data_IF_356087754300
#
_entry.id   IF_356087754300
#
_cell.length_a   1.000
_cell.length_b   1.000
_cell.length_c   1.000
_cell.angle_alpha   90.00
_cell.angle_beta   90.00
_cell.angle_gamma   90.00
#
_symmetry.space_group_name_H-M   'P 1'
#
loop_
_entity.id
_entity.type
_entity.pdbx_description
1 polymer ?
#
# COMPACT_ATOMS: atom_id res chain seq x y z
N UNK A 1 20.28 -18.43 -8.38
CA UNK A 1 18.94 -17.97 -8.80
C UNK A 1 17.85 -19.26 -8.56
N UNK A 2 17.60 -19.35 -7.87
CA UNK A 2 15.77 -20.46 -7.63
C UNK A 2 14.70 -20.37 -8.32
N UNK A 3 14.14 -21.16 -9.05
CA UNK A 3 13.06 -20.63 -9.54
C UNK A 3 11.69 -20.57 -8.48
N UNK A 4 10.81 -19.80 -8.95
CA UNK A 4 9.50 -18.97 -7.56
C UNK A 4 8.93 -20.21 -6.69
N UNK A 5 8.53 -21.63 -7.08
CA UNK A 5 8.48 -22.40 -6.79
C UNK A 5 8.84 -23.19 -5.56
N UNK A 6 10.82 -23.31 -5.56
CA UNK A 6 12.24 -23.32 -4.45
C UNK A 6 11.61 -22.34 -3.73
N UNK A 7 11.57 -21.04 -3.81
CA UNK A 7 11.10 -19.84 -3.22
C UNK A 7 9.55 -19.79 -2.10
N UNK A 8 9.07 -20.06 -3.02
CA UNK A 8 7.54 -20.41 -2.05
C UNK A 8 7.59 -21.60 -0.66
N UNK A 9 8.68 -22.67 -1.55
CA UNK A 9 8.52 -24.00 -0.45
C UNK A 9 9.79 -23.87 0.57
N UNK A 10 10.85 -22.82 0.66
CA UNK A 10 11.72 -22.79 1.25
C UNK A 10 12.32 -21.57 1.36
N UNK A 11 11.24 -20.51 2.02
CA UNK A 11 11.41 -18.85 2.24
C UNK A 11 12.09 -18.68 2.94
N UNK A 12 12.70 -19.15 3.35
CA UNK A 12 14.23 -19.21 4.24
C UNK A 12 15.65 -19.78 3.92
N UNK A 13 15.75 -20.18 2.97
CA UNK A 13 16.42 -21.16 2.00
C UNK A 13 18.08 -20.32 2.02
N UNK A 14 19.09 -20.59 2.85
CA UNK A 14 20.15 -19.99 2.34
C UNK A 14 21.33 -20.95 1.37
N UNK A 15 22.09 -20.58 0.79
CA UNK A 15 23.14 -21.06 -0.19
C UNK A 15 23.65 -20.40 0.27
N UNK A 16 25.35 -21.35 0.55
CA UNK A 16 26.96 -21.21 0.37
C UNK A 16 27.48 -21.54 -0.58
N UNK A 17 28.02 -20.84 -1.36
CA UNK A 17 29.42 -21.20 -2.26
C UNK A 17 30.71 -21.30 -1.32
N UNK A 18 30.83 -22.79 -0.56
CA UNK A 18 31.91 -22.95 0.03
C UNK A 18 33.22 -22.67 -0.94
N UNK A 19 34.31 -22.97 -0.52
CA UNK A 19 35.88 -23.04 -1.49
C UNK A 19 35.91 -24.27 -2.03
N UNK A 20 37.01 -23.68 -2.98
CA UNK A 20 37.10 -24.96 -3.54
C UNK A 20 38.32 -25.55 -2.99
N UNK A 21 38.13 -26.98 -3.17
CA UNK A 21 38.81 -27.87 -2.53
C UNK A 21 39.71 -29.19 -2.97
N UNK A 22 40.27 -29.14 -4.28
CA UNK A 22 41.09 -29.90 -5.38
C UNK A 22 40.24 -30.58 -6.39
N UNK A 23 39.09 -29.57 -6.32
CA UNK A 23 38.24 -29.90 -7.43
C UNK A 23 37.48 -28.80 -8.31
N UNK A 24 37.42 -28.98 -9.39
CA UNK A 24 36.97 -27.46 -10.51
C UNK A 24 35.67 -26.99 -10.13
N UNK A 25 34.85 -28.05 -9.11
CA UNK A 25 33.33 -27.87 -8.84
C UNK A 25 33.38 -27.14 -7.58
N UNK A 26 32.37 -26.19 -7.20
CA UNK A 26 32.55 -25.02 -6.30
C UNK A 26 31.67 -25.67 -5.21
N UNK A 27 31.60 -26.68 -4.01
CA UNK A 27 30.33 -27.59 -3.04
C UNK A 27 29.46 -26.27 -2.74
N UNK A 28 28.21 -26.64 -2.66
CA UNK A 28 27.07 -25.67 -2.82
C UNK A 28 26.31 -26.40 -0.98
N UNK A 29 26.56 -25.51 -0.05
CA UNK A 29 25.57 -25.93 0.99
C UNK A 29 24.23 -25.23 1.30
N UNK A 30 23.23 -25.45 1.01
CA UNK A 30 22.16 -25.20 1.26
C UNK A 30 21.40 -25.73 2.67
N UNK A 31 21.31 -24.35 3.81
CA UNK A 31 20.18 -24.60 4.94
C UNK A 31 19.35 -23.86 4.66
N UNK A 32 18.66 -24.90 5.34
CA UNK A 32 16.57 -24.94 5.09
C UNK A 32 16.09 -24.88 6.52
N UNK A 33 15.89 -23.48 6.74
CA UNK A 33 15.75 -22.83 8.35
C UNK A 33 13.61 -23.06 8.27
N UNK A 34 13.72 -24.41 8.75
CA UNK A 34 11.85 -24.90 9.15
C UNK A 34 11.55 -24.07 10.25
N UNK A 35 11.95 -23.76 10.97
CA UNK A 35 11.27 -23.06 12.03
C UNK A 35 10.71 -21.55 11.86
N UNK A 36 10.33 -21.01 10.70
CA UNK A 36 10.16 -19.92 10.83
C UNK A 36 8.48 -20.23 10.66
N UNK A 37 7.59 -19.83 11.81
CA UNK A 37 6.28 -19.44 11.51
C UNK A 37 5.68 -18.94 10.54
N UNK A 38 4.50 -19.33 9.98
CA UNK A 38 3.84 -18.22 8.65
C UNK A 38 3.39 -17.04 9.53
N UNK A 39 3.96 -16.14 9.14
CA UNK A 39 3.62 -14.55 10.21
C UNK A 39 2.47 -14.72 9.73
N UNK A 40 1.13 -13.69 10.68
CA UNK A 40 -0.44 -13.57 10.31
C UNK A 40 -0.23 -13.06 9.44
N UNK A 41 -1.69 -12.94 8.57
CA UNK A 41 -1.58 -11.43 6.90
C UNK A 41 -1.98 -9.79 7.88
N UNK A 42 -1.43 -9.14 7.81
CA UNK A 42 -1.95 -7.73 8.16
C UNK A 42 -2.75 -7.24 6.89
N UNK A 43 -3.60 -6.71 7.72
CA UNK A 43 -5.23 -6.39 7.14
C UNK A 43 -4.50 -5.15 5.57
N UNK A 44 -4.88 -4.69 4.45
CA UNK A 44 -4.37 -3.83 4.06
C UNK A 44 -6.06 -3.60 3.12
N UNK A 45 -6.12 -2.26 2.95
CA UNK A 45 -7.16 -1.32 1.77
C UNK A 45 -6.74 -1.86 0.60
N UNK A 46 -7.37 -2.94 -0.12
CA UNK A 46 -7.55 -2.65 -1.36
C UNK A 46 -8.15 -1.24 -2.28
N UNK A 47 -7.27 -0.95 -2.89
CA UNK A 47 -7.81 0.65 -4.11
C UNK A 47 -8.84 0.43 -4.62
N UNK A 48 -9.27 -0.76 -5.30
CA UNK A 48 -10.04 -1.26 -6.48
C UNK A 48 -11.34 -1.34 -5.45
N UNK A 49 -11.18 -1.32 -4.27
CA UNK A 49 -12.91 -1.17 -3.18
C UNK A 49 -13.60 0.48 -3.51
N UNK A 50 -12.64 1.62 -4.08
CA UNK A 50 -12.76 2.94 -3.53
C UNK A 50 -14.19 3.27 -4.51
N UNK A 51 -14.91 2.69 -5.89
CA UNK A 51 -15.83 2.84 -6.73
C UNK A 51 -16.93 2.05 -6.10
N UNK A 52 -16.45 0.93 -5.22
CA UNK A 52 -17.47 0.62 -4.94
C UNK A 52 -18.60 1.08 -4.51
N UNK A 53 -19.68 1.51 -4.37
CA UNK A 53 -21.15 1.84 -3.78
C UNK A 53 -20.76 0.97 -2.28
N UNK A 54 -21.28 -0.42 -2.24
CA UNK A 54 -21.21 -0.96 -1.06
C UNK A 54 -20.16 -0.82 -0.19
N UNK A 55 -19.07 -0.58 -0.48
CA UNK A 55 -18.06 -0.55 0.77
C UNK A 55 -17.97 1.28 0.90
N UNK A 56 -18.70 1.87 0.51
CA UNK A 56 -18.85 3.23 1.12
C UNK A 56 -19.97 3.35 1.37
N UNK A 57 -20.68 2.74 1.66
CA UNK A 57 -22.19 2.42 2.71
C UNK A 57 -21.90 1.65 3.83
N UNK A 58 -20.76 0.50 3.63
CA UNK A 58 -20.45 -0.12 4.75
C UNK A 58 -19.70 0.98 5.66
N UNK A 59 -18.71 1.83 5.05
CA UNK A 59 -17.59 2.97 5.85
C UNK A 59 -18.61 3.96 6.75
N UNK A 60 -19.22 4.22 5.48
CA UNK A 60 -20.32 5.61 6.39
C UNK A 60 -20.97 5.07 7.69
N UNK A 61 -22.07 3.62 7.25
CA UNK A 61 -22.53 2.62 8.39
C UNK A 61 -21.28 2.84 9.85
N UNK A 62 -20.27 2.25 9.49
CA UNK A 62 -19.01 1.88 10.35
C UNK A 62 -18.75 3.02 11.16
N UNK A 63 -18.34 4.15 10.68
CA UNK A 63 -17.52 5.34 10.46
C UNK A 63 -18.77 5.79 11.98
N UNK A 64 -19.99 5.83 11.60
CA UNK A 64 -20.92 6.52 12.19
C UNK A 64 -21.82 5.39 13.52
N UNK A 65 -21.04 4.74 13.53
CA UNK A 65 -21.80 3.74 14.54
C UNK A 65 -21.94 4.40 16.45
N UNK A 66 -20.99 4.94 16.62
CA UNK A 66 -21.04 5.80 17.93
C UNK A 66 -20.45 6.78 17.46
N UNK A 67 -21.19 8.15 18.35
CA UNK A 67 -21.11 9.24 18.23
C UNK A 67 -19.46 9.78 18.76
N UNK A 68 -19.68 9.14 20.17
CA UNK A 68 -18.51 9.34 21.16
C UNK A 68 -17.22 8.44 21.07
N UNK A 69 -17.64 7.99 19.65
CA UNK A 69 -15.96 6.97 19.39
C UNK A 69 -14.84 7.87 18.86
N UNK A 70 -13.47 7.92 19.05
CA UNK A 70 -12.53 8.32 18.93
C UNK A 70 -12.77 8.15 17.46
N UNK A 71 -11.63 9.26 16.45
CA UNK A 71 -10.92 9.23 14.92
C UNK A 71 -10.41 7.61 15.33
N UNK A 72 -10.29 7.39 15.80
CA UNK A 72 -8.92 5.40 16.23
C UNK A 72 -9.88 4.63 15.63
N UNK A 73 -10.88 4.76 16.83
CA UNK A 73 -11.56 4.08 17.45
C UNK A 73 -12.67 3.54 16.04
N UNK A 74 -13.10 4.76 14.94
CA UNK A 74 -13.51 4.31 13.80
C UNK A 74 -13.15 4.19 13.15
N UNK A 75 -11.99 4.19 12.44
CA UNK A 75 -11.27 3.64 11.76
C UNK A 75 -10.52 2.53 12.40
N UNK A 76 -10.83 2.02 13.23
CA UNK A 76 -11.20 0.26 13.38
C UNK A 76 -12.24 -0.41 13.28
N UNK A 77 -12.87 0.65 13.41
CA UNK A 77 -14.28 0.15 12.87
C UNK A 77 -14.69 -0.48 11.49
N UNK A 78 -14.39 0.34 10.90
CA UNK A 78 -14.07 0.64 9.29
C UNK A 78 -13.52 -0.66 8.58
N UNK A 79 -12.54 -0.92 9.55
CA UNK A 79 -11.11 -1.78 9.16
C UNK A 79 -11.95 -3.65 9.62
N UNK A 80 -12.43 -3.46 10.24
CA UNK A 80 -13.34 -4.94 10.74
C UNK A 80 -14.73 -5.06 10.01
N UNK A 81 -15.19 -3.99 9.31
CA UNK A 81 -16.75 -3.94 8.54
C UNK A 81 -16.02 -4.41 7.31
N UNK A 82 -15.03 -3.68 7.22
CA UNK A 82 -14.23 -4.22 5.54
C UNK A 82 -14.10 -5.60 4.95
N UNK A 83 -12.91 -5.75 6.63
CA UNK A 83 -12.40 -7.02 6.44
C UNK A 83 -13.82 -8.24 6.60
N UNK A 84 -14.87 -7.94 7.43
CA UNK A 84 -16.07 -9.49 7.14
C UNK A 84 -16.41 -9.17 6.07
N UNK A 85 -17.03 -7.93 5.13
CA UNK A 85 -17.34 -7.73 3.72
C UNK A 85 -16.62 -8.76 3.09
N UNK A 86 -15.00 -8.42 3.20
CA UNK A 86 -14.01 -9.42 2.37
C UNK A 86 -14.00 -10.49 2.54
N UNK A 87 -14.35 -11.16 3.67
CA UNK A 87 -14.05 -12.36 3.94
C UNK A 87 -15.62 -13.07 3.17
N UNK A 88 -16.45 -12.42 2.94
CA UNK A 88 -18.04 -12.77 2.75
C UNK A 88 -17.90 -12.65 1.18
N UNK A 89 -17.78 -11.79 0.56
CA UNK A 89 -17.50 -11.34 -1.11
C UNK A 89 -16.04 -11.90 -2.11
N UNK A 90 -14.82 -12.28 -1.18
CA UNK A 90 -13.99 -12.79 -2.54
C UNK A 90 -14.22 -13.85 -3.00
N UNK A 91 -14.48 -13.31 -3.83
CA UNK A 91 -14.16 -14.39 -5.27
C UNK A 91 -12.50 -14.81 -5.11
N UNK A 92 -12.20 -15.69 -5.23
CA UNK A 92 -10.96 -16.04 -5.46
C UNK A 92 -10.81 -15.65 -7.37
N UNK A 93 -10.27 -14.22 -7.38
CA UNK A 93 -9.91 -13.89 -8.80
C UNK A 93 -9.51 -14.94 -9.66
N UNK A 94 -8.75 -15.99 -9.11
CA UNK A 94 -8.02 -17.05 -9.70
C UNK A 94 -9.29 -18.05 -10.39
N UNK A 95 -10.27 -18.44 -9.34
CA UNK A 95 -12.01 -19.18 -9.92
C UNK A 95 -12.42 -18.28 -10.78
N UNK A 96 -12.40 -17.23 -10.64
CA UNK A 96 -13.28 -16.12 -11.49
C UNK A 96 -12.37 -16.30 -13.06
N UNK A 97 -11.54 -16.13 -13.24
CA UNK A 97 -10.49 -16.12 -14.53
C UNK A 97 -10.91 -17.64 -14.81
N UNK A 98 -10.46 -18.66 -14.44
CA UNK A 98 -10.75 -20.31 -14.40
C UNK A 98 -12.26 -20.35 -15.15
N UNK A 99 -13.21 -19.90 -14.33
CA UNK A 99 -14.44 -20.24 -14.87
C UNK A 99 -14.60 -19.61 -16.14
N UNK A 100 -14.35 -18.01 -16.53
CA UNK A 100 -14.47 -17.46 -17.90
C UNK A 100 -13.95 -17.82 -18.74
N UNK A 101 -12.34 -18.69 -18.40
CA UNK A 101 -11.78 -19.27 -19.18
C UNK A 101 -12.93 -20.90 -20.13
N UNK A 102 -13.11 -21.39 -18.85
CA UNK A 102 -13.40 -22.41 -18.93
C UNK A 102 -14.99 -22.54 -20.05
N UNK A 103 -15.63 -21.08 -19.71
CA UNK A 103 -17.08 -20.80 -20.82
C UNK A 103 -16.14 -20.34 -22.21
N UNK A 104 -15.12 -19.76 -22.35
CA UNK A 104 -14.89 -19.66 -23.49
C UNK A 104 -14.24 -20.82 -24.26
N UNK A 105 -13.66 -21.57 -23.83
CA UNK A 105 -13.48 -22.95 -24.42
C UNK A 105 -14.89 -23.56 -24.85
N UNK A 106 -15.46 -23.51 -24.02
CA UNK A 106 -17.23 -24.40 -24.24
C UNK A 106 -17.80 -23.72 -25.86
N UNK A 107 -17.73 -21.87 -25.61
CA UNK A 107 -18.39 -21.48 -26.58
C UNK A 107 -17.49 -21.72 -27.80
N UNK A 108 -15.87 -22.09 -27.93
CA UNK A 108 -15.57 -21.93 -29.20
C UNK A 108 -15.63 -23.09 -29.80
N UNK A 109 -15.98 -24.57 -28.70
CA UNK A 109 -16.10 -26.22 -29.24
C UNK A 109 -17.12 -26.07 -29.71
N UNK A 110 -18.43 -25.11 -29.29
CA UNK A 110 -19.84 -25.13 -29.70
C UNK A 110 -19.84 -25.26 -30.96
N UNK A 111 -20.95 -26.01 -31.13
CA UNK A 111 -21.40 -26.12 -32.98
C UNK A 111 -22.08 -25.81 -34.00
N UNK A 112 -21.95 -23.85 -32.88
CA UNK A 112 -22.72 -22.96 -33.48
C UNK A 112 -21.94 -21.58 -32.75
N UNK A 113 -21.76 -20.61 -33.81
CA UNK A 113 -20.65 -19.48 -33.93
C UNK A 113 -21.61 -18.65 -33.22
N UNK A 114 -21.88 -18.35 -31.78
CA UNK A 114 -22.33 -16.99 -31.24
C UNK A 114 -21.21 -15.89 -30.92
N UNK A 115 -20.60 -15.35 -32.07
CA UNK A 115 -19.62 -14.22 -31.80
C UNK A 115 -20.20 -13.25 -31.09
N UNK A 116 -21.14 -12.74 -30.78
CA UNK A 116 -21.29 -11.80 -29.78
C UNK A 116 -21.59 -12.38 -27.79
N UNK A 117 -21.43 -13.55 -27.96
CA UNK A 117 -21.56 -14.97 -26.44
C UNK A 117 -19.92 -14.64 -26.13
N UNK A 118 -18.73 -14.63 -27.43
CA UNK A 118 -17.19 -15.03 -27.55
C UNK A 118 -16.41 -13.86 -27.27
N UNK A 119 -17.58 -12.55 -27.57
CA UNK A 119 -17.11 -11.02 -27.44
C UNK A 119 -17.40 -10.61 -25.93
N UNK A 120 -18.41 -11.12 -25.52
CA UNK A 120 -18.92 -10.87 -24.35
C UNK A 120 -17.99 -11.73 -22.95
N UNK A 121 -17.52 -13.00 -23.26
CA UNK A 121 -16.56 -13.51 -22.60
C UNK A 121 -15.35 -12.99 -22.68
N UNK A 122 -14.69 -12.71 -23.61
CA UNK A 122 -13.16 -11.88 -23.69
C UNK A 122 -13.32 -10.71 -23.25
N UNK A 123 -14.56 -9.65 -23.23
CA UNK A 123 -14.30 -8.68 -22.43
C UNK A 123 -14.27 -9.01 -20.78
N UNK A 124 -15.33 -9.67 -20.39
CA UNK A 124 -15.33 -10.07 -18.91
C UNK A 124 -14.10 -10.55 -18.52
N UNK A 125 -13.24 -11.81 -19.55
CA UNK A 125 -11.78 -11.89 -18.92
C UNK A 125 -11.01 -11.47 -18.91
N UNK A 126 -11.04 -10.44 -19.73
CA UNK A 126 -10.08 -8.64 -20.03
C UNK A 126 -9.92 -8.20 -18.84
N UNK A 127 -11.42 -7.64 -18.38
CA UNK A 127 -11.70 -7.15 -16.86
C UNK A 127 -11.35 -7.75 -15.57
N UNK A 128 -11.64 -9.16 -15.64
CA UNK A 128 -10.82 -9.63 -14.69
C UNK A 128 -9.52 -9.98 -14.65
N UNK A 129 -8.41 -10.08 -15.54
CA UNK A 129 -7.49 -10.19 -15.86
C UNK A 129 -6.87 -8.63 -15.50
N UNK A 130 -7.41 -7.18 -15.70
CA UNK A 130 -7.01 -5.82 -15.32
C UNK A 130 -7.13 -5.80 -13.91
N UNK A 131 -8.41 -6.07 -12.94
CA UNK A 131 -8.28 -6.01 -11.65
C UNK A 131 -7.07 -6.92 -11.35
N UNK A 132 -6.85 -8.44 -11.35
CA UNK A 132 -6.05 -9.63 -10.85
C UNK A 132 -4.53 -8.66 -11.19
N UNK A 133 -4.49 -7.85 -11.96
CA UNK A 133 -3.21 -7.16 -12.44
C UNK A 133 -3.02 -6.00 -11.65
N UNK A 134 -3.96 -5.30 -11.37
CA UNK A 134 -3.94 -3.80 -10.48
C UNK A 134 -4.11 -4.08 -9.16
N UNK A 135 -4.47 -5.55 -8.60
CA UNK A 135 -4.59 -6.03 -7.27
C UNK A 135 -2.91 -6.22 -7.28
N UNK A 136 -2.30 -7.52 -8.38
CA UNK A 136 -0.31 -7.55 -8.16
C UNK A 136 0.11 -6.27 -8.05
N UNK A 137 -0.16 -5.59 -8.88
CA UNK A 137 0.71 -4.05 -8.76
C UNK A 137 0.83 -3.11 -7.52
N UNK A 138 -0.26 -3.09 -7.02
CA UNK A 138 -0.94 -2.73 -5.88
C UNK A 138 0.27 -3.76 -4.63
N UNK A 139 0.31 -4.49 -4.87
CA UNK A 139 0.88 -5.73 -3.90
C UNK A 139 2.67 -5.59 -3.74
N UNK A 140 2.92 -5.31 -5.60
CA UNK A 140 4.16 -5.45 -6.14
C UNK A 140 5.41 -4.44 -5.41
N UNK A 141 4.33 -3.50 -5.60
CA UNK A 141 5.00 -1.67 -5.16
C UNK A 141 5.94 -1.51 -6.37
N UNK A 142 5.81 -1.69 -7.63
CA UNK A 142 6.94 -1.79 -8.65
C UNK A 142 6.99 0.17 -9.20
N UNK A 143 6.55 0.58 -8.13
CA UNK A 143 6.79 1.87 -8.46
C UNK A 143 8.17 2.30 -8.28
N UNK A 144 9.17 1.74 -7.89
CA UNK A 144 10.59 2.23 -7.66
C UNK A 144 11.68 1.10 -8.52
N UNK A 145 10.97 0.46 -9.28
CA UNK A 145 11.90 -0.36 -10.58
C UNK A 145 11.86 0.43 -11.69
N UNK A 146 11.22 1.46 -12.39
CA UNK A 146 11.13 1.79 -13.30
C UNK A 146 12.57 3.27 -13.11
N UNK A 147 12.32 3.64 -11.90
CA UNK A 147 13.53 5.06 -12.30
C UNK A 147 14.94 3.97 -11.24
N UNK A 148 15.82 3.24 -12.54
CA UNK A 148 16.73 2.64 -11.72
C UNK A 148 18.09 3.61 -10.91
N UNK A 149 18.43 2.35 -9.84
CA UNK A 149 19.26 2.75 -9.03
C UNK A 149 20.93 3.68 -9.46
N UNK A 150 20.88 3.59 -10.90
CA UNK A 150 21.91 4.22 -11.31
C UNK A 150 22.71 5.53 -11.39
N UNK A 151 22.25 6.23 -10.13
CA UNK A 151 22.68 7.67 -10.18
C UNK A 151 22.67 8.41 -8.79
N UNK A 152 23.51 7.72 -7.96
CA UNK A 152 24.52 8.05 -6.71
C UNK A 152 24.26 9.15 -6.36
N UNK A 153 25.20 9.70 -7.25
CA UNK A 153 25.36 11.45 -7.46
C UNK A 153 24.28 12.54 -7.75
N UNK A 154 23.35 12.28 -8.84
CA UNK A 154 22.58 13.07 -8.85
C UNK A 154 21.64 12.89 -7.47
N UNK A 155 21.10 11.51 -6.97
CA UNK A 155 20.54 11.84 -5.65
C UNK A 155 21.03 12.12 -4.34
N UNK A 156 22.58 12.45 -3.85
CA UNK A 156 23.07 13.22 -3.24
C UNK A 156 23.07 14.18 -3.74
N UNK A 157 23.41 14.94 -4.48
CA UNK A 157 23.10 16.23 -5.19
C UNK A 157 21.70 16.61 -4.66
N UNK A 158 20.72 16.02 -5.39
CA UNK A 158 19.40 16.46 -4.97
C UNK A 158 19.17 16.20 -3.84
N UNK A 159 19.53 15.44 -2.44
CA UNK A 159 19.06 15.32 -1.19
C UNK A 159 20.13 16.50 -0.64
N UNK A 160 21.32 16.80 -1.11
CA UNK A 160 22.02 18.31 -0.55
C UNK A 160 21.31 19.22 -0.54
N UNK A 161 20.74 19.42 -1.81
CA UNK A 161 20.03 20.62 -2.80
C UNK A 161 18.51 20.84 -1.40
N UNK A 162 18.02 19.77 -0.91
CA UNK A 162 16.36 19.46 -0.33
C UNK A 162 16.91 19.97 0.83
N UNK A 163 18.39 19.41 1.31
CA UNK A 163 18.79 19.82 2.87
C UNK A 163 18.84 21.05 3.00
N UNK A 164 19.41 21.70 2.12
CA UNK A 164 19.18 23.16 2.23
C UNK A 164 18.34 23.98 1.92
N UNK A 165 16.88 23.49 1.19
CA UNK A 165 16.12 24.00 1.21
C UNK A 165 15.23 24.11 2.20
N UNK A 166 15.03 22.39 2.79
CA UNK A 166 14.29 22.31 3.97
C UNK A 166 15.19 22.89 5.30
N UNK A 167 16.23 23.35 5.37
CA UNK A 167 16.86 24.46 6.12
C UNK A 167 16.23 25.45 6.43
N UNK A 168 14.73 25.67 6.70
CA UNK A 168 13.89 26.69 7.01
C UNK A 168 14.52 27.44 8.02
N UNK A 169 15.33 28.66 7.53
CA UNK A 169 16.33 29.54 8.61
C UNK A 169 15.06 30.79 8.78
N UNK A 170 14.20 30.94 7.34
CA UNK A 170 13.44 32.29 7.82
C UNK A 170 12.64 32.11 6.83
N UNK A 171 11.00 32.21 6.92
CA UNK A 171 9.89 32.41 6.12
C UNK A 171 9.34 33.53 5.60
N UNK A 172 9.84 33.69 4.39
CA UNK A 172 9.29 35.71 4.09
C UNK A 172 7.68 35.30 3.29
N UNK A 173 7.70 36.74 3.57
CA UNK A 173 5.66 36.77 2.83
C UNK A 173 5.96 36.93 1.32
N UNK A 174 5.18 37.28 0.31
CA UNK A 174 5.76 37.91 -1.02
C UNK A 174 5.99 39.69 -1.14
N UNK A 175 6.11 39.63 0.15
CA UNK A 175 6.83 41.20 0.19
C UNK A 175 8.06 41.46 0.69
N UNK A 176 9.02 39.77 1.51
CA UNK A 176 10.18 39.67 2.23
C UNK A 176 10.18 40.36 3.42
N UNK A 177 8.67 40.24 3.82
CA UNK A 177 8.52 40.36 5.81
C UNK A 177 7.99 38.58 6.14
N UNK A 178 9.36 38.60 7.14
CA UNK A 178 9.62 37.33 8.08
C UNK A 178 7.90 36.88 8.35
N UNK A 179 7.57 35.82 8.38
CA UNK A 179 6.12 35.37 8.62
C UNK A 179 6.58 34.26 9.70
N UNK A 180 6.38 34.76 11.28
CA UNK A 180 6.60 33.57 12.23
C UNK A 180 5.37 33.48 12.74
N UNK A 181 4.51 34.60 13.12
CA UNK A 181 2.87 34.53 13.17
C UNK A 181 2.06 33.21 12.81
N UNK A 182 2.01 33.21 11.67
CA UNK A 182 1.15 32.44 10.98
C UNK A 182 1.13 30.72 10.47
N UNK A 183 2.91 30.61 10.94
CA UNK A 183 3.16 29.27 11.19
C UNK A 183 3.13 28.55 12.91
N UNK A 184 2.55 29.56 13.65
CA UNK A 184 2.03 28.76 14.91
C UNK A 184 0.53 29.44 14.94
N UNK A 185 -0.08 29.95 14.29
CA UNK A 185 -1.44 29.61 14.16
C UNK A 185 -2.30 28.20 13.79
N UNK A 186 -3.09 28.05 14.75
CA UNK A 186 -4.09 26.86 14.39
C UNK A 186 -4.61 26.90 12.75
N UNK A 187 -4.40 25.63 12.34
CA UNK A 187 -4.64 25.29 11.02
C UNK A 187 -6.45 25.47 11.03
N UNK A 188 -6.36 25.72 9.25
CA UNK A 188 -7.63 25.89 8.77
C UNK A 188 -8.47 24.58 8.26
N UNK A 189 -9.27 24.23 8.20
CA UNK A 189 -10.13 22.98 7.43
C UNK A 189 -9.69 22.55 6.12
N UNK A 190 -9.41 23.66 5.43
CA UNK A 190 -9.00 23.79 4.26
C UNK A 190 -7.62 23.50 4.33
N UNK A 191 -6.65 24.03 5.15
CA UNK A 191 -5.06 23.84 5.01
C UNK A 191 -5.32 21.85 5.59
N UNK A 192 -5.97 21.60 6.35
CA UNK A 192 -6.16 20.40 6.80
C UNK A 192 -6.02 19.29 5.81
N UNK A 193 -7.22 19.55 5.29
CA UNK A 193 -7.75 19.03 3.76
C UNK A 193 -6.42 19.06 3.05
N UNK A 194 -6.13 19.98 2.22
CA UNK A 194 -5.09 20.53 1.41
C UNK A 194 -4.00 19.47 1.90
N UNK A 195 -3.82 19.53 3.52
CA UNK A 195 -2.57 18.29 3.59
C UNK A 195 -2.15 17.25 3.22
N UNK A 196 -4.33 16.65 3.72
CA UNK A 196 -4.22 15.21 3.57
C UNK A 196 -4.22 15.07 2.11
N UNK A 197 -4.99 15.70 0.98
CA UNK A 197 -4.91 15.16 -0.50
C UNK A 197 -3.54 15.80 -0.92
N UNK A 198 -2.37 16.31 -0.20
CA UNK A 198 -1.13 16.52 -1.06
C UNK A 198 -0.39 15.26 -0.90
N UNK A 199 -0.64 14.33 0.15
CA UNK A 199 -0.21 12.90 -0.10
C UNK A 199 -0.48 11.99 -1.37
N UNK A 200 0.55 11.35 -2.20
CA UNK A 200 0.02 10.49 -2.98
C UNK A 200 -1.12 9.28 -2.25
N UNK A 201 -2.21 8.72 -3.49
CA UNK A 201 -3.04 7.43 -2.30
C UNK A 201 -2.18 6.74 -2.50
N UNK A 202 -1.10 5.99 -3.12
CA UNK A 202 -0.71 4.92 -3.01
C UNK A 202 1.04 4.72 -2.40
N UNK A 203 0.81 5.75 -1.62
CA UNK A 203 1.92 5.60 -0.24
C UNK A 203 1.80 4.87 0.79
N UNK A 204 2.58 4.18 1.42
CA UNK A 204 2.91 3.09 2.42
C UNK A 204 1.39 3.00 3.65
N UNK A 205 0.56 1.81 3.76
CA UNK A 205 -0.37 2.29 4.91
C UNK A 205 0.26 2.22 6.29
N UNK A 206 -0.23 3.14 6.94
CA UNK A 206 -0.07 2.69 8.49
C UNK A 206 -0.10 1.16 9.33
N UNK A 207 -0.07 1.29 10.46
CA UNK A 207 -0.35 0.49 11.16
C UNK A 207 -1.88 -0.07 11.24
N UNK A 208 -2.80 0.82 10.47
CA UNK A 208 -4.13 0.71 10.26
C UNK A 208 -4.48 0.04 8.91
N UNK A 209 -3.51 -0.25 8.33
CA UNK A 209 -3.86 -0.64 7.03
C UNK A 209 -4.40 0.32 5.92
N UNK A 210 -4.37 1.14 5.88
CA UNK A 210 -5.45 2.42 5.16
C UNK A 210 -4.13 2.81 4.86
N UNK A 211 -4.34 3.48 2.81
CA UNK A 211 -3.54 4.46 2.31
C UNK A 211 -4.10 5.90 2.66
N UNK A 212 -3.66 6.63 2.25
CA UNK A 212 -3.90 8.14 1.93
C UNK A 212 -5.24 8.07 0.83
N UNK A 213 -5.45 7.39 0.15
CA UNK A 213 -6.22 7.05 -1.13
C UNK A 213 -7.29 6.79 -0.36
N UNK A 214 -7.61 5.77 0.63
CA UNK A 214 -9.03 5.89 1.41
C UNK A 214 -9.27 6.75 2.21
N UNK A 215 -9.03 7.72 3.09
CA UNK A 215 -8.87 9.13 3.36
C UNK A 215 -9.73 10.23 2.53
N UNK A 216 -9.29 10.09 1.27
CA UNK A 216 -9.12 10.90 0.29
C UNK A 216 -10.75 10.64 -0.29
N UNK A 217 -10.80 9.52 -0.82
CA UNK A 217 -12.29 8.99 -1.83
C UNK A 217 -13.27 9.25 -0.10
N UNK A 218 -13.05 8.62 1.22
CA UNK A 218 -14.32 8.76 1.96
C UNK A 218 -14.08 10.32 2.75
N UNK A 219 -13.94 11.57 2.36
CA UNK A 219 -13.23 12.69 2.79
C UNK A 219 -14.46 13.60 3.27
N UNK A 220 -15.85 13.36 2.55
CA UNK A 220 -17.04 14.03 3.37
C UNK A 220 -17.66 13.47 4.17
N UNK A 221 -17.15 12.13 4.65
CA UNK A 221 -17.85 11.34 5.61
C UNK A 221 -16.88 11.54 6.59
N UNK A 222 -15.29 11.49 6.82
CA UNK A 222 -14.38 11.10 7.87
C UNK A 222 -13.79 12.67 8.04
N UNK A 223 -13.79 13.68 6.69
CA UNK A 223 -13.22 15.16 7.36
C UNK A 223 -13.62 15.61 8.17
N UNK A 224 -15.26 15.86 8.84
CA UNK A 224 -15.42 16.27 9.58
C UNK A 224 -14.60 16.64 11.40
N UNK A 225 -14.57 14.66 11.42
CA UNK A 225 -14.06 14.69 12.61
C UNK A 225 -12.31 14.37 12.44
N UNK A 226 -12.14 14.34 12.02
CA UNK A 226 -10.89 14.07 11.63
C UNK A 226 -10.32 15.27 11.84
N UNK A 227 -10.90 16.96 10.67
CA UNK A 227 -11.02 18.06 11.59
C UNK A 227 -10.67 18.67 12.84
N UNK A 228 -11.68 17.95 13.19
CA UNK A 228 -11.41 18.48 14.45
C UNK A 228 -11.01 17.68 15.53
N UNK A 229 -10.31 16.64 15.13
CA UNK A 229 -9.08 15.89 16.45
C UNK A 229 -8.18 16.42 16.29
N UNK A 230 -7.97 16.75 14.49
CA UNK A 230 -6.36 17.42 14.50
C UNK A 230 -6.63 19.45 15.22
N UNK A 231 -7.49 19.55 15.34
CA UNK A 231 -7.97 21.11 15.83
C UNK A 231 -7.19 20.97 17.40
N UNK A 232 -8.02 19.69 18.02
CA UNK A 232 -7.89 19.30 19.71
C UNK A 232 -6.42 19.14 19.58
N UNK A 233 -5.69 18.81 18.74
CA UNK A 233 -4.09 18.12 18.97
C UNK A 233 -3.79 19.55 19.24
N UNK A 234 -3.92 20.42 18.26
CA UNK A 234 -2.85 22.15 18.41
C UNK A 234 -3.43 22.64 19.14
N UNK A 235 -4.57 22.67 19.55
CA UNK A 235 -5.36 23.45 21.06
C UNK A 235 -4.83 22.85 22.30
N UNK A 236 -4.85 21.62 22.84
CA UNK A 236 -4.41 20.50 23.66
C UNK A 236 -2.60 20.39 23.34
N UNK A 237 -1.97 20.99 22.72
CA UNK A 237 -0.68 20.24 22.11
C UNK A 237 -0.12 18.86 22.68
N UNK A 238 -0.82 17.83 22.74
CA UNK A 238 -0.82 16.60 23.08
C UNK A 238 -1.25 16.14 22.01
N UNK A 239 -0.09 15.25 21.21
CA UNK A 239 -0.58 14.05 20.07
C UNK A 239 -0.46 12.87 20.89
N UNK A 240 -1.57 12.32 20.66
CA UNK A 240 -1.77 10.55 21.22
C UNK A 240 -1.20 9.93 20.46
N UNK A 241 -0.54 9.22 21.59
CA UNK A 241 0.56 8.17 21.32
C UNK A 241 0.31 7.20 20.21
N UNK A 242 -0.92 6.53 20.01
CA UNK A 242 -1.43 6.28 19.01
C UNK A 242 -1.25 6.46 17.56
N UNK A 243 -1.24 8.05 17.49
CA UNK A 243 -1.13 8.21 16.12
C UNK A 243 0.31 8.38 15.70
N UNK A 244 1.74 7.71 16.87
CA UNK A 244 3.01 8.20 16.85
C UNK A 244 3.48 6.27 16.39
N UNK A 245 2.63 5.90 16.07
CA UNK A 245 2.71 4.24 15.86
C UNK A 245 2.81 4.00 14.11
N UNK A 246 4.27 3.51 13.78
CA UNK A 246 4.55 3.51 12.49
C UNK A 246 5.30 1.83 12.03
N UNK A 247 5.12 1.72 11.14
CA UNK A 247 6.28 0.13 10.73
C UNK A 247 7.66 0.80 10.23
N UNK A 248 8.69 0.07 11.01
CA UNK A 248 9.83 0.18 10.91
C UNK A 248 10.05 -0.74 9.67
N UNK A 249 10.43 -1.23 8.12
CA UNK A 249 10.92 -1.81 7.41
C UNK A 249 12.21 -1.80 6.58
N UNK A 250 12.92 -2.58 6.53
CA UNK A 250 14.25 -2.98 5.32
C UNK A 250 13.87 -3.06 4.51
N UNK A 251 14.28 -1.88 3.51
CA UNK A 251 14.73 -1.71 2.14
C UNK A 251 15.76 -2.03 1.41
N UNK A 252 15.55 -3.67 1.12
CA UNK A 252 16.60 -4.09 0.37
C UNK A 252 16.87 -2.83 -0.98
N UNK A 253 18.62 -2.48 -1.17
CA UNK A 253 18.68 -2.05 -2.25
C UNK A 253 19.62 -2.59 -3.49
N UNK A 254 20.39 -3.84 -2.83
CA UNK A 254 20.60 -4.87 -3.57
C UNK A 254 20.01 -5.92 -3.51
N UNK A 255 20.29 -7.05 -4.68
CA UNK A 255 19.92 -8.38 -4.70
C UNK A 255 20.59 -8.76 -3.64
N UNK A 256 19.27 -9.56 -2.56
CA UNK A 256 19.93 -10.37 -1.39
C UNK A 256 21.22 -9.74 -0.40
N UNK A 257 20.67 -8.95 0.05
CA UNK A 257 21.24 -8.11 1.11
C UNK A 257 21.93 -8.76 2.14
N UNK A 258 23.13 -9.14 2.30
CA UNK A 258 23.55 -10.15 3.39
C UNK A 258 24.17 -9.20 4.91
N UNK A 259 23.93 -7.98 5.14
CA UNK A 259 24.30 -6.87 6.18
C UNK A 259 23.96 -5.90 6.00
N UNK A 260 23.52 -4.95 7.16
CA UNK A 260 23.79 -3.26 7.17
C UNK A 260 24.81 -2.78 6.95
N UNK A 261 25.00 -2.22 6.25
CA UNK A 261 25.88 -0.92 5.98
C UNK A 261 25.54 0.21 7.10
N UNK A 262 26.17 0.73 7.70
CA UNK A 262 26.39 1.61 9.09
C UNK A 262 26.31 3.06 8.18
#
# INVERSE_FOLDING_TARGET
MSNSLWTETFPSSRCYYLDFEGSDHRPLLSILETHLKKKKGIFRYDRNMKDNPEITTIVEKAWNLSLEASVEQRIGSCRKSISKWNLEHHSNAQKEIQEEKRKLELAMSSPTEDQALIATINNNLSSAYQKEEAYWHQRSRTLWLALGDRNSGYFHAATRGRRTINKLAIIEDSNGISVYKSLIAEPSPSEIKAALFSINPDKAPGPDGFSAGFFQTNWSVMGPKITEEVKEIFEASIIPSSLNRTHVRLIPKTPSPKALTE
#
